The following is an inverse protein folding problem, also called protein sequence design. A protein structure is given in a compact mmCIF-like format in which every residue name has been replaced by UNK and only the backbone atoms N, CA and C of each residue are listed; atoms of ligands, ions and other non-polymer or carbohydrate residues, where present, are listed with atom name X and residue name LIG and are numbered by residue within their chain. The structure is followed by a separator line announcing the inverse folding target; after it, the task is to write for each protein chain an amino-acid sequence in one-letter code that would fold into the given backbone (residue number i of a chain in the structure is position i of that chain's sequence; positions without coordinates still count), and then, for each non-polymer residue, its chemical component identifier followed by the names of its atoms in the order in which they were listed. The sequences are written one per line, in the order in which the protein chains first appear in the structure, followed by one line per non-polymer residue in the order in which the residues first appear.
data_IF_887672862005
#
_entry.id   IF_887672862005
#
_cell.length_a   1.000
_cell.length_b   1.000
_cell.length_c   1.000
_cell.angle_alpha   90.00
_cell.angle_beta   90.00
_cell.angle_gamma   90.00
#
_symmetry.space_group_name_H-M   'P 1'
#
loop_
_entity.id
_entity.type
_entity.pdbx_description
1 polymer ?
#
# COMPACT_ATOMS: atom_id res chain seq x y z
N UNK A 1 -88.33 12.91 8.96
CA UNK A 1 -86.99 11.87 8.50
C UNK A 1 -86.24 12.90 9.39
N UNK A 2 -86.18 13.18 10.69
CA UNK A 2 -85.48 13.83 10.97
C UNK A 2 -84.96 13.52 12.75
N UNK A 3 -85.56 12.69 13.00
CA UNK A 3 -85.22 11.88 14.39
C UNK A 3 -84.61 10.71 15.13
N UNK A 4 -84.03 10.19 13.74
CA UNK A 4 -83.14 8.99 13.25
C UNK A 4 -81.91 9.37 13.32
N UNK A 5 -81.49 10.34 12.69
CA UNK A 5 -80.16 10.93 12.14
C UNK A 5 -79.25 11.38 13.76
N UNK A 6 -80.01 11.87 14.42
CA UNK A 6 -79.28 12.47 15.44
C UNK A 6 -78.90 11.25 16.95
N UNK A 7 -79.09 10.29 16.77
CA UNK A 7 -78.67 9.30 17.52
C UNK A 7 -77.81 8.05 17.12
N UNK A 8 -77.10 8.73 15.15
CA UNK A 8 -76.18 7.92 14.59
C UNK A 8 -75.06 8.58 14.92
N UNK A 9 -75.15 10.08 15.28
CA UNK A 9 -74.23 11.00 15.50
C UNK A 9 -73.90 10.84 16.88
N UNK A 10 -74.07 11.22 17.86
CA UNK A 10 -73.81 10.64 19.34
C UNK A 10 -73.10 9.58 19.83
N UNK A 11 -73.25 8.66 18.94
CA UNK A 11 -72.31 7.13 18.99
C UNK A 11 -71.28 7.01 18.46
N UNK A 12 -70.64 8.11 17.80
CA UNK A 12 -69.19 8.41 16.80
C UNK A 12 -68.41 9.29 18.05
N UNK A 13 -69.26 10.05 19.10
CA UNK A 13 -68.09 10.99 19.38
C UNK A 13 -67.87 10.46 20.80
N UNK A 14 -68.02 9.52 21.33
CA UNK A 14 -67.98 8.67 22.96
C UNK A 14 -66.72 8.05 22.89
N UNK A 15 -66.03 7.48 21.63
CA UNK A 15 -64.88 6.43 21.97
C UNK A 15 -63.36 7.64 21.65
N UNK A 16 -63.29 8.57 21.90
CA UNK A 16 -62.43 9.43 22.27
C UNK A 16 -61.69 9.46 23.51
N UNK A 17 -62.12 8.44 24.16
CA UNK A 17 -60.72 8.77 25.46
C UNK A 17 -60.18 6.89 26.33
N UNK A 18 -59.19 7.14 26.26
CA UNK A 18 -58.83 5.79 26.81
C UNK A 18 -58.82 4.68 25.75
N UNK A 19 -57.52 4.24 25.30
CA UNK A 19 -57.17 2.86 25.12
C UNK A 19 -55.72 3.34 25.07
N UNK A 20 -54.78 2.73 26.07
CA UNK A 20 -53.55 3.40 26.07
C UNK A 20 -52.95 1.58 25.33
N UNK A 21 -52.63 1.54 24.38
CA UNK A 21 -51.85 0.29 24.24
C UNK A 21 -50.54 0.38 22.27
N UNK A 22 -49.53 1.09 23.16
CA UNK A 22 -48.65 0.85 22.40
C UNK A 22 -48.17 0.60 21.08
N UNK A 23 -48.21 1.95 20.30
CA UNK A 23 -47.79 2.36 19.04
C UNK A 23 -46.64 2.80 19.42
N UNK A 24 -45.51 2.48 19.03
CA UNK A 24 -44.41 3.15 19.33
C UNK A 24 -44.44 3.84 17.55
N UNK A 25 -44.35 4.86 17.64
CA UNK A 25 -44.11 6.13 16.24
C UNK A 25 -43.12 6.09 16.23
N UNK A 26 -42.73 5.65 14.97
CA UNK A 26 -41.62 5.32 14.20
C UNK A 26 -41.23 6.86 14.06
N UNK A 27 -40.71 7.32 14.72
CA UNK A 27 -40.23 8.56 15.02
C UNK A 27 -39.41 8.17 13.72
N UNK A 28 -39.00 8.89 12.24
CA UNK A 28 -38.00 9.16 11.73
C UNK A 28 -37.38 9.45 12.24
N UNK A 29 -36.26 8.34 12.11
CA UNK A 29 -34.62 8.73 11.88
C UNK A 29 -33.99 8.15 10.93
N UNK A 30 -34.49 9.06 9.99
CA UNK A 30 -33.33 9.44 8.56
C UNK A 30 -32.69 10.32 9.58
N UNK A 31 -31.40 10.10 10.12
CA UNK A 31 -30.43 10.24 10.07
C UNK A 31 -30.19 10.81 8.45
N UNK A 32 -30.14 12.17 8.16
CA UNK A 32 -29.24 12.50 6.85
C UNK A 32 -28.13 11.61 6.58
N UNK A 33 -28.62 10.68 5.60
CA UNK A 33 -27.60 9.24 5.02
C UNK A 33 -26.99 10.18 4.09
N UNK A 34 -25.47 10.64 4.88
CA UNK A 34 -24.67 11.38 3.96
C UNK A 34 -24.67 10.75 2.68
N UNK A 35 -24.47 11.40 1.57
CA UNK A 35 -24.65 10.35 0.14
C UNK A 35 -22.84 10.88 -0.04
N UNK A 36 -22.30 9.62 -0.11
CA UNK A 36 -21.01 9.28 -0.02
C UNK A 36 -20.39 9.33 -1.86
N UNK A 37 -19.50 9.92 -2.01
CA UNK A 37 -18.59 10.08 -3.49
C UNK A 37 -17.55 9.68 -3.18
N UNK A 38 -16.63 9.09 -3.52
CA UNK A 38 -14.94 8.39 -3.84
C UNK A 38 -14.25 9.19 -4.50
N UNK A 39 -13.69 9.80 -4.14
CA UNK A 39 -12.43 9.98 -5.42
C UNK A 39 -10.59 9.47 -5.11
N UNK A 40 -9.85 9.16 -6.21
CA UNK A 40 -9.33 8.82 -5.74
C UNK A 40 -8.17 9.70 -6.78
N UNK A 41 -6.46 9.76 -6.21
CA UNK A 41 -5.96 11.34 -6.33
C UNK A 41 -4.48 10.53 -6.55
N UNK A 42 -3.88 10.52 -7.30
CA UNK A 42 -2.18 10.23 -7.36
C UNK A 42 -1.38 10.71 -7.02
N UNK A 43 -0.39 10.65 -6.53
CA UNK A 43 1.04 11.23 -5.80
C UNK A 43 1.87 11.45 -6.65
N UNK A 44 1.94 10.69 -7.75
CA UNK A 44 3.01 10.40 -8.74
C UNK A 44 2.64 9.57 -9.76
N UNK A 45 3.01 10.34 -11.34
CA UNK A 45 2.51 9.08 -12.10
C UNK A 45 1.15 8.77 -12.95
N UNK A 46 0.48 7.34 -12.72
CA UNK A 46 -1.03 7.54 -13.33
C UNK A 46 -1.03 5.95 -12.33
N UNK A 47 -2.21 5.44 -12.53
CA UNK A 47 -2.91 4.30 -12.70
C UNK A 47 -2.91 3.26 -13.77
N UNK A 48 -1.04 3.17 -14.06
CA UNK A 48 -0.88 2.52 -15.17
C UNK A 48 0.56 1.51 -14.65
N UNK A 49 1.43 1.73 -13.61
CA UNK A 49 2.51 1.52 -12.68
C UNK A 49 2.42 0.01 -12.87
N UNK A 50 1.05 -0.59 -12.45
CA UNK A 50 0.92 -1.94 -12.17
C UNK A 50 1.52 -3.08 -10.88
N UNK A 51 1.49 -1.91 -9.76
CA UNK A 51 1.59 -1.63 -8.76
C UNK A 51 0.97 -0.90 -7.77
N UNK A 52 1.23 0.45 -7.49
CA UNK A 52 1.14 0.97 -6.26
C UNK A 52 -0.36 1.96 -6.30
N UNK A 53 -0.34 2.67 -7.41
CA UNK A 53 -1.26 3.46 -7.90
C UNK A 53 -2.50 2.48 -8.24
N UNK A 54 -1.99 1.31 -9.07
CA UNK A 54 -3.31 0.90 -10.14
C UNK A 54 -4.08 0.12 -8.86
N UNK A 55 -3.70 -0.54 -8.13
CA UNK A 55 -3.66 -1.30 -6.92
C UNK A 55 -5.11 -0.54 -6.54
N UNK A 56 -4.37 0.18 -5.69
CA UNK A 56 -5.51 1.58 -5.26
C UNK A 56 -6.68 1.75 -5.52
N UNK A 57 -6.48 1.89 -7.21
CA UNK A 57 -7.70 2.88 -7.92
C UNK A 57 -8.58 1.42 -8.15
N UNK A 58 -7.87 -0.01 -8.42
CA UNK A 58 -8.72 -1.02 -8.88
C UNK A 58 -9.39 -0.51 -7.38
N UNK A 59 -9.11 -1.27 -6.16
CA UNK A 59 -9.89 -1.45 -4.97
C UNK A 59 -10.99 -0.13 -4.59
N UNK A 60 -10.46 1.44 -4.98
CA UNK A 60 -11.43 2.27 -4.73
C UNK A 60 -12.46 1.67 -6.10
N UNK A 61 -12.29 1.50 -7.05
CA UNK A 61 -13.40 1.12 -8.25
C UNK A 61 -14.15 0.00 -7.87
N UNK A 62 -13.90 -1.06 -7.35
CA UNK A 62 -14.48 -2.47 -7.36
C UNK A 62 -15.27 -2.06 -5.78
N UNK A 63 -14.64 -1.07 -4.81
CA UNK A 63 -15.32 -0.91 -3.28
C UNK A 63 -16.84 -0.02 -4.17
N UNK A 64 -16.57 0.71 -4.85
CA UNK A 64 -17.74 1.61 -5.33
C UNK A 64 -18.89 1.10 -6.31
N UNK A 65 -18.16 0.44 -7.30
CA UNK A 65 -19.50 -0.69 -7.86
C UNK A 65 -20.04 -1.37 -7.13
N UNK A 66 -19.16 -2.00 -6.44
CA UNK A 66 -19.94 -3.12 -5.23
C UNK A 66 -21.23 -2.11 -4.15
N UNK A 67 -21.41 -1.07 -4.35
CA UNK A 67 -21.84 -0.31 -3.45
C UNK A 67 -22.86 0.53 -4.25
N UNK A 68 -22.37 0.93 -5.64
CA UNK A 68 -23.49 1.87 -5.94
C UNK A 68 -22.95 3.47 -5.75
N UNK A 69 -21.65 3.61 -5.46
CA UNK A 69 -21.48 4.93 -4.98
C UNK A 69 -20.89 5.57 -6.39
N UNK A 70 -20.45 6.82 -6.65
CA UNK A 70 -19.98 7.23 -7.55
C UNK A 70 -18.24 7.63 -7.18
N UNK A 71 -17.84 7.35 -8.13
CA UNK A 71 -16.14 7.04 -8.16
C UNK A 71 -15.69 7.75 -9.23
N UNK A 72 -14.33 8.89 -9.05
CA UNK A 72 -13.80 9.20 -10.14
C UNK A 72 -12.07 9.26 -9.32
N UNK A 73 -11.83 9.67 -10.57
CA UNK A 73 -9.57 9.43 -10.89
C UNK A 73 -9.11 10.51 -11.29
N UNK A 74 -8.10 10.78 -10.45
CA UNK A 74 -7.53 12.78 -10.51
C UNK A 74 -6.71 12.27 -10.74
N UNK A 75 -5.65 12.85 -11.82
CA UNK A 75 -4.37 12.70 -11.82
C UNK A 75 -3.61 14.16 -12.11
N UNK A 76 -2.75 14.73 -11.15
CA UNK A 76 -1.91 15.95 -10.75
C UNK A 76 -1.32 16.48 -12.02
N UNK A 77 -1.48 17.43 -12.34
CA UNK A 77 -0.77 18.12 -13.90
C UNK A 77 1.10 18.22 -13.50
N UNK A 78 1.21 17.95 -12.21
CA UNK A 78 2.55 17.79 -11.94
C UNK A 78 2.85 17.87 -10.87
N UNK A 79 4.23 16.86 -10.67
CA UNK A 79 4.69 16.02 -9.35
C UNK A 79 5.19 17.59 -7.97
N UNK A 80 4.10 17.86 -7.11
CA UNK A 80 4.10 18.78 -6.52
C UNK A 80 2.92 18.99 -5.59
N UNK A 81 3.01 19.91 -4.62
CA UNK A 81 2.32 19.96 -3.66
C UNK A 81 0.85 20.96 -4.42
N UNK A 82 0.88 21.65 -5.21
CA UNK A 82 -0.06 22.87 -5.46
C UNK A 82 -0.78 21.88 -6.48
N UNK A 83 -0.29 21.48 -7.09
CA UNK A 83 -1.28 20.59 -8.03
C UNK A 83 -2.14 19.63 -7.40
N UNK A 84 -1.07 18.72 -6.68
CA UNK A 84 -1.94 17.93 -5.76
C UNK A 84 -3.53 18.44 -4.59
N UNK A 85 -2.73 19.66 -4.48
CA UNK A 85 -4.14 20.40 -3.88
C UNK A 85 -4.97 20.80 -4.83
N UNK A 86 -4.73 21.27 -5.89
CA UNK A 86 -5.64 21.97 -6.96
C UNK A 86 -6.38 20.36 -7.32
N UNK A 87 -6.32 19.28 -7.25
CA UNK A 87 -6.65 17.61 -7.19
C UNK A 87 -8.00 17.79 -6.65
N UNK A 88 -7.41 18.27 -5.32
CA UNK A 88 -8.28 17.94 -3.99
C UNK A 88 -9.41 18.84 -3.94
N UNK A 89 -9.57 19.81 -4.48
CA UNK A 89 -10.28 20.74 -4.22
C UNK A 89 -11.08 20.96 -5.57
N UNK A 90 -10.99 20.49 -7.13
CA UNK A 90 -11.58 20.02 -8.06
C UNK A 90 -12.42 18.74 -7.44
N UNK A 91 -12.34 17.94 -6.60
CA UNK A 91 -12.71 16.56 -5.96
C UNK A 91 -14.09 17.25 -5.16
N UNK A 92 -13.53 17.92 -4.39
CA UNK A 92 -14.45 18.87 -3.14
C UNK A 92 -15.43 19.37 -4.07
N UNK A 93 -14.87 20.22 -5.02
CA UNK A 93 -16.11 21.00 -5.82
C UNK A 93 -17.12 20.39 -6.41
N UNK A 94 -16.46 19.30 -6.93
CA UNK A 94 -17.54 18.11 -8.11
C UNK A 94 -18.17 17.12 -6.56
N UNK A 95 -18.25 17.78 -5.28
CA UNK A 95 -19.02 17.04 -4.37
C UNK A 95 -18.43 15.61 -3.54
N UNK A 96 -17.45 15.26 -3.89
CA UNK A 96 -16.23 14.32 -3.57
C UNK A 96 -16.32 14.21 -2.34
N UNK A 97 -16.43 13.48 -1.22
CA UNK A 97 -16.40 13.57 0.30
C UNK A 97 -15.65 12.45 1.00
N UNK A 98 -15.08 11.93 0.30
CA UNK A 98 -14.39 10.56 0.86
C UNK A 98 -12.81 11.03 -0.67
N UNK A 99 -11.80 11.31 0.04
CA UNK A 99 -10.75 11.57 -1.18
C UNK A 99 -9.83 10.38 -0.68
N UNK A 100 -9.16 9.40 -1.56
CA UNK A 100 -8.01 8.25 -0.98
C UNK A 100 -6.35 8.85 -2.20
N UNK A 101 -5.86 8.86 -1.02
CA UNK A 101 -4.81 9.24 -1.49
C UNK A 101 -3.15 8.67 -1.22
N UNK A 102 -3.31 7.89 -2.10
CA UNK A 102 -2.22 6.61 -2.37
C UNK A 102 -0.36 7.34 -2.80
N UNK A 103 0.63 7.53 -1.46
CA UNK A 103 1.61 7.89 -1.86
C UNK A 103 1.70 9.07 -0.54
N UNK A 104 3.42 8.98 -0.34
CA UNK A 104 3.95 10.26 0.68
C UNK A 104 3.58 11.51 0.33
N UNK A 105 3.84 11.90 -0.88
CA UNK A 105 4.18 13.24 -1.76
C UNK A 105 2.52 13.72 -1.32
N UNK A 106 1.36 13.37 -0.84
CA UNK A 106 0.36 13.72 0.05
C UNK A 106 0.35 14.48 0.85
N UNK A 107 1.52 14.81 1.78
CA UNK A 107 1.98 14.98 3.20
C UNK A 107 1.69 16.61 3.51
N UNK A 108 1.91 17.39 2.08
CA UNK A 108 1.96 18.72 2.00
C UNK A 108 0.27 19.32 1.62
N UNK A 109 -0.17 18.36 0.65
CA UNK A 109 -1.42 18.41 0.42
C UNK A 109 -2.56 18.18 1.68
N UNK A 110 -2.04 17.31 2.32
CA UNK A 110 -2.90 17.37 3.16
C UNK A 110 -2.79 18.47 4.04
N UNK A 111 -2.02 18.65 4.73
CA UNK A 111 -1.89 20.03 5.52
C UNK A 111 -2.11 21.54 5.29
N UNK A 112 -2.25 21.46 3.90
CA UNK A 112 -3.52 22.47 3.15
C UNK A 112 -4.90 22.35 3.16
N UNK A 113 -5.24 20.79 2.92
CA UNK A 113 -6.71 21.10 2.29
C UNK A 113 -7.30 20.10 3.53
N UNK A 114 -6.49 19.66 4.64
CA UNK A 114 -7.62 19.12 5.43
C UNK A 114 -8.56 20.17 6.50
N UNK A 115 -7.35 21.27 6.66
CA UNK A 115 -7.86 22.01 7.69
C UNK A 115 -9.47 23.24 7.19
N UNK A 116 -9.32 22.97 5.51
CA UNK A 116 -10.03 23.91 4.79
C UNK A 116 -11.82 22.72 4.63
N UNK A 117 -11.74 21.93 4.44
CA UNK A 117 -12.87 20.57 4.14
C UNK A 117 -13.13 19.56 5.26
N UNK A 118 -13.53 20.30 6.25
CA UNK A 118 -13.95 19.15 7.79
C UNK A 118 -14.78 17.93 7.60
N UNK A 119 -15.73 18.46 6.29
CA UNK A 119 -16.77 17.25 6.13
C UNK A 119 -15.93 15.99 5.29
N UNK A 120 -15.16 16.42 4.66
CA UNK A 120 -14.17 15.07 3.49
C UNK A 120 -13.54 14.68 4.60
N UNK A 121 -13.86 13.33 4.39
CA UNK A 121 -12.42 12.64 4.67
C UNK A 121 -11.63 11.85 3.76
N UNK A 122 -10.37 12.43 4.81
CA UNK A 122 -9.07 12.27 3.30
C UNK A 122 -8.51 10.93 4.10
N UNK A 123 -8.13 9.81 3.31
CA UNK A 123 -7.63 8.42 3.32
C UNK A 123 -6.33 8.32 2.84
N UNK A 124 -5.30 8.44 3.02
CA UNK A 124 -4.03 8.22 2.79
C UNK A 124 -2.99 7.14 2.99
N UNK A 125 -2.51 6.46 2.11
CA UNK A 125 -1.71 5.56 1.67
C UNK A 125 -0.64 6.17 1.69
N UNK A 126 0.73 5.35 2.53
CA UNK A 126 1.93 5.58 2.71
C UNK A 126 2.77 6.69 3.17
N UNK A 127 1.28 7.87 3.51
CA UNK A 127 1.85 8.98 4.63
C UNK A 127 2.15 8.81 5.89
N UNK A 128 3.37 9.26 6.20
CA UNK A 128 3.80 8.93 7.46
C UNK A 128 3.93 10.30 8.34
N UNK A 129 3.72 9.83 9.80
CA UNK A 129 4.40 11.42 10.57
C UNK A 129 5.17 11.90 9.93
N UNK A 130 6.51 11.96 9.41
CA UNK A 130 7.46 12.63 8.96
C UNK A 130 7.03 13.46 8.09
N UNK A 131 6.32 13.08 6.57
CA UNK A 131 5.84 13.80 5.48
C UNK A 131 4.80 14.70 5.97
N UNK A 132 3.73 14.38 6.71
CA UNK A 132 3.59 15.53 7.71
C UNK A 132 4.24 16.73 8.32
N UNK A 133 4.86 16.11 9.05
CA UNK A 133 5.91 17.20 9.75
C UNK A 133 6.80 18.10 8.72
N UNK A 134 7.11 17.74 7.62
CA UNK A 134 8.21 18.47 7.09
C UNK A 134 7.10 19.73 6.19
N UNK A 135 5.85 19.56 6.14
CA UNK A 135 5.07 20.38 5.66
C UNK A 135 4.59 21.38 6.57
N UNK A 136 4.11 20.49 7.54
CA UNK A 136 3.27 21.22 8.55
C UNK A 136 4.37 22.19 9.72
N UNK A 137 5.71 21.96 9.90
CA UNK A 137 6.28 22.69 10.45
C UNK A 137 7.18 23.76 9.55
N UNK A 138 7.10 23.69 8.43
CA UNK A 138 7.87 24.56 7.16
C UNK A 138 6.42 25.81 6.92
N UNK A 139 5.34 25.21 6.85
CA UNK A 139 4.23 26.33 7.19
C UNK A 139 3.89 27.05 8.53
N UNK A 140 4.48 26.70 9.52
CA UNK A 140 4.79 27.24 10.59
C UNK A 140 5.67 28.23 10.96
N UNK A 141 6.74 28.57 9.72
CA UNK A 141 8.08 29.67 10.06
C UNK A 141 9.22 28.56 10.41
N UNK A 142 9.53 27.09 11.06
CA UNK A 142 9.90 26.50 11.66
C UNK A 142 11.30 25.70 10.82
N UNK A 143 12.03 25.49 11.56
CA UNK A 143 12.73 24.44 10.38
C UNK A 143 12.69 22.62 11.14
N UNK A 144 12.34 21.48 10.05
CA UNK A 144 12.31 20.54 10.48
C UNK A 144 13.44 19.95 10.67
N UNK A 145 13.78 18.94 11.78
CA UNK A 145 15.10 18.67 11.57
C UNK A 145 15.10 16.78 11.24
N UNK A 146 14.18 16.78 10.52
CA UNK A 146 13.94 15.37 9.48
C UNK A 146 13.78 13.91 10.99
N UNK A 147 13.60 14.58 12.29
CA UNK A 147 13.53 13.41 13.43
C UNK A 147 11.72 13.25 13.78
N UNK A 148 10.97 12.70 13.38
CA UNK A 148 9.60 13.33 13.53
C UNK A 148 9.25 12.68 14.95
N UNK A 149 10.24 12.12 15.75
CA UNK A 149 10.07 11.77 17.28
C UNK A 149 10.24 13.37 17.85
N UNK A 150 11.28 14.16 17.52
CA UNK A 150 11.28 15.76 18.16
C UNK A 150 10.14 16.51 18.14
N UNK A 151 8.92 15.83 17.60
CA UNK A 151 7.77 17.12 17.30
C UNK A 151 6.20 16.68 17.57
N UNK A 152 5.91 17.38 18.43
CA UNK A 152 4.48 16.79 18.27
C UNK A 152 3.06 17.22 17.47
N UNK A 153 2.72 16.34 16.37
CA UNK A 153 1.97 16.22 15.21
C UNK A 153 1.15 17.18 14.87
N UNK A 154 0.48 17.21 16.01
CA UNK A 154 -1.00 18.17 16.35
C UNK A 154 -0.56 19.50 16.72
N UNK A 155 0.25 19.96 17.15
CA UNK A 155 1.05 21.13 16.61
C UNK A 155 0.91 21.89 15.67
N UNK A 156 1.31 21.38 14.43
CA UNK A 156 1.86 21.57 13.08
C UNK A 156 0.51 20.84 11.99
N UNK A 157 -0.56 20.17 12.31
CA UNK A 157 -1.33 18.98 10.89
C UNK A 157 -2.42 18.70 11.91
N UNK A 158 -3.66 19.41 11.26
CA UNK A 158 -4.83 19.25 11.53
C UNK A 158 -5.66 17.65 10.91
N UNK A 159 -5.30 16.17 11.93
CA UNK A 159 -5.82 14.93 11.28
C UNK A 159 -6.91 15.09 11.78
N UNK A 160 -8.21 15.76 12.47
CA UNK A 160 -9.22 15.49 12.71
C UNK A 160 -10.04 14.68 11.22
N UNK A 161 -9.65 14.76 10.02
CA UNK A 161 -10.78 14.67 9.06
C UNK A 161 -9.41 13.40 8.06
N UNK A 162 -8.65 13.11 9.17
CA UNK A 162 -7.59 12.42 8.29
C UNK A 162 -7.33 11.12 8.51
N UNK A 163 -6.97 9.86 8.01
CA UNK A 163 -6.02 8.88 8.57
C UNK A 163 -5.43 8.39 7.53
N UNK A 164 -4.35 8.25 8.08
CA UNK A 164 -3.17 7.97 6.96
C UNK A 164 -2.78 6.06 7.52
N UNK A 165 -2.49 5.16 6.57
CA UNK A 165 -2.00 3.66 6.40
C UNK A 165 -0.89 3.82 5.83
N UNK A 166 -0.05 3.28 6.61
CA UNK A 166 1.70 2.95 6.37
C UNK A 166 1.92 1.47 6.70
N UNK A 167 3.29 0.81 6.68
CA UNK A 167 3.66 -0.75 6.46
C UNK A 167 4.62 -0.89 7.16
N UNK A 168 4.67 -2.01 7.29
CA UNK A 168 5.99 -2.92 7.98
C UNK A 168 6.49 -3.48 6.52
N UNK A 169 7.11 -2.47 5.95
CA UNK A 169 7.54 -3.27 4.80
C UNK A 169 9.15 -3.78 4.92
N UNK A 170 9.72 -4.02 5.88
CA UNK A 170 10.73 -4.59 6.36
C UNK A 170 9.93 -6.00 6.30
N UNK A 171 9.48 -6.06 6.51
CA UNK A 171 8.84 -7.80 6.85
C UNK A 171 8.54 -8.56 5.68
N UNK A 172 7.82 -8.08 5.02
CA UNK A 172 7.50 -8.56 3.70
C UNK A 172 9.24 -8.46 2.60
N UNK A 173 10.00 -7.41 2.61
CA UNK A 173 11.36 -7.46 1.90
C UNK A 173 12.03 -8.95 2.84
N UNK A 174 11.90 -9.12 4.32
CA UNK A 174 12.94 -10.11 4.56
C UNK A 174 12.29 -11.35 4.13
N UNK A 175 10.72 -11.45 3.92
CA UNK A 175 9.99 -12.84 3.59
C UNK A 175 11.13 -12.94 1.96
N UNK A 176 10.77 -11.93 1.20
CA UNK A 176 11.40 -12.02 0.22
C UNK A 176 12.94 -12.37 -0.56
N UNK A 177 13.84 -11.76 0.35
CA UNK A 177 15.15 -12.37 0.48
C UNK A 177 15.67 -13.14 0.87
N UNK A 178 14.65 -13.67 2.01
CA UNK A 178 15.14 -15.69 2.70
C UNK A 178 14.68 -16.51 1.95
N UNK A 179 13.57 -16.28 1.32
CA UNK A 179 12.91 -16.97 0.49
C UNK A 179 14.19 -16.89 -1.01
N UNK A 180 14.54 -15.99 -1.31
CA UNK A 180 15.55 -16.30 -2.24
C UNK A 180 16.35 -17.32 -2.41
N UNK A 181 17.45 -16.79 -1.18
CA UNK A 181 18.69 -17.70 -0.78
C UNK A 181 18.18 -18.99 -0.06
N UNK A 182 16.83 -19.33 0.68
CA UNK A 182 16.48 -20.72 0.38
C UNK A 182 16.07 -21.52 -0.60
N UNK A 183 15.82 -21.02 -1.61
CA UNK A 183 15.49 -21.23 -2.64
C UNK A 183 16.75 -21.81 -4.01
N UNK A 184 18.01 -21.03 -3.42
CA UNK A 184 19.07 -21.52 -3.78
C UNK A 184 19.86 -20.68 -4.38
N UNK A 185 19.50 -19.45 -4.65
CA UNK A 185 19.95 -17.71 -5.03
C UNK A 185 21.25 -17.49 -4.02
N UNK A 186 22.49 -17.17 -4.90
CA UNK A 186 23.71 -16.49 -4.09
C UNK A 186 23.36 -15.05 -4.60
N UNK A 187 23.86 -15.14 -5.60
CA UNK A 187 23.98 -13.79 -6.25
C UNK A 187 22.98 -12.73 -6.54
N UNK A 188 22.17 -11.94 -5.92
CA UNK A 188 20.99 -11.18 -5.53
C UNK A 188 20.98 -9.68 -5.74
N UNK A 189 19.81 -9.17 -6.20
CA UNK A 189 20.20 -7.56 -6.42
C UNK A 189 19.25 -7.07 -5.81
N UNK A 190 19.07 -5.55 -4.98
CA UNK A 190 18.20 -4.51 -4.84
C UNK A 190 18.35 -3.34 -5.67
N UNK A 191 17.10 -3.15 -6.53
CA UNK A 191 16.90 -2.16 -7.30
C UNK A 191 15.46 -1.11 -6.45
N UNK A 192 16.17 -0.65 -5.74
CA UNK A 192 15.01 0.43 -5.00
C UNK A 192 14.40 1.70 -6.36
N UNK A 193 13.02 1.95 -5.98
CA UNK A 193 13.05 3.49 -6.44
C UNK A 193 13.81 4.69 -6.01
N UNK A 194 12.84 5.53 -5.69
CA UNK A 194 12.92 7.06 -4.80
C UNK A 194 13.75 6.08 -3.48
N UNK A 195 14.75 6.58 -2.89
CA UNK A 195 15.07 6.39 -1.42
C UNK A 195 14.49 7.09 -0.14
N UNK A 196 12.66 6.86 -0.30
CA UNK A 196 11.78 7.14 0.14
C UNK A 196 12.21 5.87 1.55
N UNK A 197 11.22 6.78 2.98
CA UNK A 197 11.08 5.34 4.40
C UNK A 197 10.66 4.19 3.79
N UNK A 198 9.67 4.09 3.14
CA UNK A 198 9.09 2.78 2.72
C UNK A 198 9.83 2.01 1.69
N UNK A 199 10.35 2.09 0.70
CA UNK A 199 11.49 1.99 -0.25
C UNK A 199 12.44 1.30 0.40
N UNK A 200 13.07 2.03 1.64
CA UNK A 200 14.47 2.05 2.80
C UNK A 200 13.90 0.54 3.30
N UNK A 201 12.97 0.94 3.93
CA UNK A 201 12.58 -0.50 4.62
C UNK A 201 12.39 -1.61 4.12
N UNK A 202 11.77 -2.16 2.74
CA UNK A 202 12.06 -3.04 2.32
C UNK A 202 13.05 -3.59 1.60
N UNK A 203 14.53 -2.47 1.52
CA UNK A 203 15.43 -3.09 0.77
C UNK A 203 15.84 -3.25 2.10
N UNK A 204 16.31 -2.98 3.49
CA UNK A 204 16.82 -3.22 4.60
C UNK A 204 16.46 -4.62 5.25
N UNK A 205 14.91 -5.00 4.93
CA UNK A 205 14.19 -6.16 5.34
C UNK A 205 15.22 -7.30 4.27
N UNK A 206 14.97 -6.97 3.13
CA UNK A 206 15.77 -7.65 1.89
C UNK A 206 16.97 -7.98 2.55
N UNK A 207 18.09 -7.58 2.92
CA UNK A 207 19.54 -7.64 3.21
C UNK A 207 18.98 -8.54 4.41
N UNK A 208 18.47 -8.19 5.60
CA UNK A 208 18.36 -9.40 6.57
C UNK A 208 17.77 -10.19 6.37
N UNK A 209 16.99 -10.47 5.45
CA UNK A 209 15.88 -11.78 4.90
C UNK A 209 17.23 -12.87 4.01
N UNK A 210 17.88 -12.17 3.39
CA UNK A 210 18.96 -12.64 2.48
C UNK A 210 20.01 -13.02 3.65
N UNK A 211 20.70 -12.24 4.61
CA UNK A 211 21.50 -12.83 5.47
C UNK A 211 21.52 -13.39 6.68
N UNK A 212 20.01 -13.63 7.25
CA UNK A 212 19.44 -14.76 7.97
C UNK A 212 19.65 -16.32 7.30
N UNK A 213 19.30 -15.85 6.34
CA UNK A 213 18.53 -17.44 5.59
C UNK A 213 20.60 -17.75 5.08
N UNK A 214 21.14 -16.98 4.60
CA UNK A 214 22.81 -17.56 4.35
C UNK A 214 23.53 -17.92 5.80
N UNK A 215 23.23 -16.98 7.10
CA UNK A 215 23.78 -17.79 7.92
C UNK A 215 23.24 -19.40 8.76
N UNK A 216 21.83 -19.37 8.38
CA UNK A 216 21.40 -20.59 8.58
C UNK A 216 21.58 -21.66 7.67
N UNK A 217 22.02 -21.14 6.59
CA UNK A 217 22.90 -22.37 5.71
C UNK A 217 24.27 -22.47 5.14
N UNK A 218 24.89 -22.00 6.56
CA UNK A 218 26.24 -21.59 6.43
C UNK A 218 26.77 -20.95 5.08
N UNK A 219 26.28 -20.45 4.42
CA UNK A 219 27.22 -19.91 3.28
C UNK A 219 27.57 -18.95 3.30
N UNK A 220 29.18 -18.59 2.83
CA UNK A 220 29.93 -17.65 2.98
C UNK A 220 30.09 -16.47 1.49
N UNK A 221 29.43 -17.51 0.50
CA UNK A 221 29.42 -16.68 -0.65
C UNK A 221 28.15 -15.93 -1.04
N UNK A 222 27.61 -15.70 -0.58
CA UNK A 222 26.02 -14.75 -1.17
C UNK A 222 26.52 -13.11 -1.09
N UNK A 223 25.81 -12.96 -2.11
CA UNK A 223 26.19 -11.28 -2.86
C UNK A 223 24.84 -10.90 -2.76
N UNK A 224 24.95 -9.44 -2.57
CA UNK A 224 23.87 -8.63 -3.11
C UNK A 224 24.62 -6.73 -3.19
N UNK A 225 24.09 -7.34 -4.68
CA UNK A 225 24.46 -5.54 -4.87
C UNK A 225 22.92 -4.55 -5.08
N UNK A 226 23.59 -3.13 -4.29
CA UNK A 226 22.15 -2.49 -3.42
C UNK A 226 22.38 -1.16 -4.54
N UNK A 227 21.29 -0.88 -5.18
CA UNK A 227 21.14 0.64 -5.71
C UNK A 227 19.60 1.35 -5.53
N UNK A 228 19.43 2.11 -5.97
CA UNK A 228 18.33 3.47 -5.73
C UNK A 228 18.48 3.69 -7.44
N UNK A 229 17.20 3.78 -7.83
CA UNK A 229 17.28 4.44 -9.18
C UNK A 229 16.85 5.91 -9.23
N UNK A 230 16.09 6.39 -8.34
CA UNK A 230 15.82 7.78 -8.03
C UNK A 230 14.21 8.30 -8.91
N UNK A 231 13.71 7.20 -9.05
CA UNK A 231 12.39 7.21 -9.58
C UNK A 231 11.12 6.23 -10.00
N UNK A 232 10.02 6.18 -9.52
CA UNK A 232 9.55 4.86 -9.84
C UNK A 232 9.41 4.36 -11.28
N UNK A 233 10.09 4.18 -12.05
CA UNK A 233 9.61 3.72 -13.14
C UNK A 233 10.57 3.69 -13.77
N UNK A 234 10.55 2.60 -15.06
CA UNK A 234 11.95 2.12 -15.53
C UNK A 234 12.31 2.88 -16.66
N UNK A 235 13.73 2.72 -16.98
CA UNK A 235 14.29 3.70 -18.18
C UNK A 235 15.86 3.51 -18.60
N UNK A 236 16.20 3.76 -19.86
CA UNK A 236 17.24 3.20 -20.30
C UNK A 236 18.76 3.37 -19.38
N UNK A 237 19.05 3.91 -18.67
CA UNK A 237 19.54 4.11 -17.92
C UNK A 237 19.78 3.26 -16.89
N UNK A 238 18.46 3.00 -16.46
CA UNK A 238 18.24 2.03 -15.22
C UNK A 238 18.34 0.78 -15.45
N UNK A 239 17.96 0.17 -16.81
CA UNK A 239 18.01 -1.09 -17.34
C UNK A 239 19.39 -1.36 -18.18
N UNK A 240 20.50 -0.27 -18.06
CA UNK A 240 21.50 -0.82 -18.54
C UNK A 240 22.68 -1.27 -17.19
N UNK A 241 22.37 -0.38 -15.81
CA UNK A 241 22.56 -0.96 -14.95
C UNK A 241 22.44 -2.48 -14.01
N UNK A 242 21.09 -3.06 -14.70
CA UNK A 242 20.58 -3.88 -14.65
C UNK A 242 21.47 -5.07 -15.54
N UNK A 243 21.75 -4.74 -16.93
CA UNK A 243 21.87 -5.78 -17.65
C UNK A 243 23.60 -5.27 -17.32
N UNK A 244 24.00 -4.68 -16.77
CA UNK A 244 25.36 -5.00 -16.14
C UNK A 244 25.34 -5.99 -15.18
N UNK A 245 24.79 -6.10 -13.96
CA UNK A 245 24.26 -6.62 -13.06
C UNK A 245 24.07 -8.32 -13.29
N UNK A 246 22.92 -8.54 -14.25
CA UNK A 246 22.77 -9.90 -15.31
C UNK A 246 23.55 -10.56 -15.77
N UNK A 247 24.70 -9.54 -16.65
CA UNK A 247 25.23 -10.25 -17.58
C UNK A 247 26.72 -10.39 -16.65
N UNK A 248 27.13 -9.43 -15.00
CA UNK A 248 27.74 -9.70 -14.07
C UNK A 248 27.42 -11.07 -13.33
N UNK A 249 26.53 -12.35 -13.85
CA UNK A 249 26.10 -13.10 -12.99
C UNK A 249 24.92 -12.68 -11.51
N UNK A 250 24.58 -11.59 -11.45
CA UNK A 250 23.51 -11.44 -10.75
C UNK A 250 22.12 -12.28 -11.26
N UNK A 251 21.56 -13.20 -10.18
CA UNK A 251 20.21 -14.00 -10.71
C UNK A 251 19.51 -14.00 -10.08
N UNK A 252 19.15 -12.84 -8.96
CA UNK A 252 17.62 -12.30 -8.93
C UNK A 252 17.69 -10.96 -8.51
N UNK A 253 16.71 -9.78 -9.04
CA UNK A 253 17.27 -8.51 -8.74
C UNK A 253 15.14 -8.63 -7.89
N UNK A 254 15.34 -8.24 -6.97
CA UNK A 254 14.31 -7.53 -6.31
C UNK A 254 14.20 -5.65 -6.75
N UNK A 255 13.07 -5.76 -7.44
CA UNK A 255 12.59 -4.45 -8.52
C UNK A 255 11.86 -3.87 -7.62
N UNK A 256 11.44 -2.91 -6.56
CA UNK A 256 11.22 -2.32 -5.41
C UNK A 256 11.24 -0.69 -5.80
N UNK A 257 9.97 -0.35 -6.29
CA UNK A 257 9.38 0.87 -6.65
C UNK A 257 8.25 1.07 -7.99
N UNK A 258 7.62 0.44 -7.99
CA UNK A 258 6.28 0.72 -8.57
C UNK A 258 6.59 -0.13 -9.80
N UNK A 259 6.63 0.56 -10.76
CA UNK A 259 7.24 0.67 -12.46
C UNK A 259 8.45 0.50 -13.07
N UNK A 260 9.36 0.48 -11.62
CA UNK A 260 10.94 0.40 -11.97
C UNK A 260 11.25 -1.13 -12.75
N UNK A 261 10.21 -1.99 -11.71
CA UNK A 261 10.26 -3.51 -12.23
C UNK A 261 10.66 -4.06 -14.23
N UNK A 262 10.15 -2.33 -15.13
CA UNK A 262 10.41 -2.80 -15.98
C UNK A 262 11.67 -3.03 -16.83
N UNK A 263 12.93 -2.14 -15.85
CA UNK A 263 13.50 -1.68 -16.63
C UNK A 263 14.86 -3.11 -15.88
N UNK A 264 14.35 -3.83 -14.64
CA UNK A 264 15.21 -5.26 -13.85
C UNK A 264 14.29 -6.90 -15.15
N UNK A 265 13.31 -6.39 -15.47
CA UNK A 265 12.88 -7.36 -16.30
C UNK A 265 13.06 -7.76 -17.71
N UNK A 266 13.42 -6.11 -18.44
CA UNK A 266 14.06 -5.60 -19.63
C UNK A 266 15.50 -6.58 -19.45
N UNK A 267 16.16 -6.32 -18.76
CA UNK A 267 17.61 -6.97 -18.56
C UNK A 267 17.52 -8.42 -18.35
N UNK A 268 16.54 -9.08 -17.36
CA UNK A 268 16.66 -10.42 -16.84
C UNK A 268 16.44 -11.27 -17.87
N UNK A 269 15.04 -11.09 -18.90
CA UNK A 269 14.88 -11.60 -20.03
C UNK A 269 15.90 -11.93 -21.17
N UNK A 270 16.96 -11.00 -21.29
CA UNK A 270 18.17 -11.13 -22.14
C UNK A 270 19.21 -12.64 -21.53
N UNK A 271 19.00 -13.02 -19.71
CA UNK A 271 20.24 -13.84 -19.29
C UNK A 271 18.82 -15.00 -18.67
N UNK A 272 19.93 -16.07 -19.54
CA UNK A 272 19.10 -17.18 -19.47
C UNK A 272 18.79 -18.01 -17.83
N UNK A 273 18.09 -18.32 -17.08
CA UNK A 273 17.99 -17.84 -15.72
C UNK A 273 18.23 -16.92 -14.82
N UNK A 274 18.22 -15.79 -15.47
CA UNK A 274 17.84 -14.95 -14.29
C UNK A 274 16.13 -14.76 -13.80
N UNK A 275 15.86 -13.86 -12.89
CA UNK A 275 14.62 -14.17 -12.52
C UNK A 275 14.31 -12.44 -11.43
N UNK A 276 13.54 -12.01 -11.60
CA UNK A 276 13.10 -11.04 -10.49
C UNK A 276 12.10 -11.35 -9.24
N UNK A 277 11.99 -10.38 -8.69
CA UNK A 277 11.19 -10.53 -7.22
C UNK A 277 10.34 -9.10 -7.39
N UNK A 278 8.96 -9.10 -7.53
CA UNK A 278 8.50 -7.70 -7.15
C UNK A 278 7.91 -7.57 -5.77
N UNK A 279 6.83 -5.97 -6.27
CA UNK A 279 6.70 -5.22 -5.06
C UNK A 279 5.20 -5.20 -5.18
N UNK A 280 4.31 -4.85 -3.85
CA UNK A 280 3.42 -3.99 -3.79
C UNK A 280 2.10 -5.13 -3.67
N UNK A 281 2.11 -5.88 -5.02
CA UNK A 281 0.92 -6.70 -5.22
C UNK A 281 1.74 -8.00 -5.47
N UNK A 282 0.80 -8.96 -5.96
CA UNK A 282 1.97 -10.49 -6.73
C UNK A 282 1.74 -10.03 -8.31
N UNK A 283 3.09 -9.93 -8.08
CA UNK A 283 3.36 -9.33 -9.35
C UNK A 283 4.22 -10.52 -10.42
N UNK A 284 4.08 -11.78 -10.50
CA UNK A 284 4.01 -12.39 -10.89
C UNK A 284 3.52 -12.23 -12.38
N UNK A 285 1.97 -12.41 -12.65
CA UNK A 285 0.90 -12.18 -13.71
C UNK A 285 1.21 -11.08 -14.50
N UNK A 286 1.59 -9.97 -14.00
CA UNK A 286 1.98 -8.43 -14.03
C UNK A 286 3.56 -8.77 -14.81
N UNK A 287 4.42 -9.44 -14.10
CA UNK A 287 5.81 -9.04 -14.95
C UNK A 287 5.85 -10.55 -16.52
N UNK A 288 5.23 -11.57 -16.26
CA UNK A 288 4.93 -12.43 -17.18
C UNK A 288 4.17 -11.61 -18.10
N UNK A 289 3.38 -10.67 -18.46
CA UNK A 289 2.47 -10.12 -18.96
C UNK A 289 3.55 -9.23 -19.64
N UNK A 290 3.90 -8.58 -19.10
CA UNK A 290 5.08 -7.24 -19.76
C UNK A 290 5.87 -7.72 -20.35
N UNK A 291 6.88 -8.80 -20.24
CA UNK A 291 7.99 -9.51 -20.82
C UNK A 291 7.54 -10.40 -22.20
N UNK A 292 6.49 -10.70 -22.11
CA UNK A 292 5.73 -11.23 -23.18
C UNK A 292 5.34 -10.15 -24.42
N UNK A 293 5.19 -8.87 -23.82
CA UNK A 293 5.01 -8.13 -24.88
C UNK A 293 3.06 -7.48 -25.02
N UNK A 294 2.72 -6.40 -25.28
CA UNK A 294 1.94 -6.46 -25.81
C UNK A 294 1.00 -7.01 -26.88
N UNK A 295 -0.05 -7.97 -26.98
CA UNK A 295 -0.63 -8.83 -27.62
C UNK A 295 -0.48 -10.07 -28.16
N UNK A 296 0.56 -10.29 -26.93
CA UNK A 296 0.75 -11.55 -26.58
C UNK A 296 0.04 -12.76 -26.26
N UNK A 297 -0.27 -13.70 -26.89
CA UNK A 297 -1.34 -14.86 -26.30
C UNK A 297 -0.93 -15.13 -24.92
N UNK A 298 -1.49 -15.98 -24.24
CA UNK A 298 -1.56 -16.73 -23.05
C UNK A 298 -0.72 -17.86 -22.84
N UNK A 299 0.05 -18.68 -23.75
CA UNK A 299 1.07 -19.31 -23.99
C UNK A 299 2.28 -18.79 -23.76
N UNK A 300 2.43 -17.56 -24.79
CA UNK A 300 3.45 -16.74 -24.55
C UNK A 300 3.48 -16.17 -23.38
N UNK A 301 2.29 -15.33 -22.51
CA UNK A 301 2.69 -14.95 -20.97
C UNK A 301 2.71 -16.01 -19.85
N UNK A 302 2.20 -17.17 -20.16
CA UNK A 302 2.45 -18.07 -19.59
C UNK A 302 3.92 -18.91 -19.48
N UNK A 303 4.39 -18.56 -20.80
CA UNK A 303 6.36 -19.27 -20.65
C UNK A 303 7.14 -17.68 -19.70
N UNK A 304 6.86 -16.50 -19.39
CA UNK A 304 7.42 -16.03 -18.44
C UNK A 304 6.48 -15.89 -17.25
N UNK A 305 5.90 -16.70 -16.91
CA UNK A 305 5.27 -16.50 -15.10
C UNK A 305 6.71 -17.31 -14.51
N UNK A 306 7.90 -18.19 -14.55
CA UNK A 306 8.83 -18.15 -14.49
C UNK A 306 9.73 -17.52 -14.07
N UNK A 307 9.50 -15.84 -14.35
CA UNK A 307 10.47 -15.06 -14.83
C UNK A 307 10.62 -14.08 -12.93
N UNK A 308 9.54 -14.42 -12.53
CA UNK A 308 8.90 -14.04 -11.46
C UNK A 308 9.46 -15.05 -9.84
N UNK A 309 10.38 -14.44 -8.71
CA UNK A 309 10.71 -15.85 -7.85
C UNK A 309 9.39 -15.62 -6.36
N UNK A 310 8.81 -14.44 -6.66
CA UNK A 310 7.96 -13.89 -5.32
C UNK A 310 7.99 -12.59 -5.60
N UNK A 311 6.48 -12.16 -5.05
CA UNK A 311 6.66 -10.38 -4.36
C UNK A 311 6.36 -10.12 -3.21
N UNK A 312 7.57 -9.38 -2.91
CA UNK A 312 6.96 -8.45 -1.57
C UNK A 312 5.90 -7.63 -1.67
N UNK A 313 4.78 -8.24 -1.37
CA UNK A 313 3.86 -7.75 -1.18
C UNK A 313 3.43 -6.63 -0.61
N UNK A 314 2.44 -5.80 -0.56
CA UNK A 314 1.37 -4.43 0.48
C UNK A 314 0.32 -4.71 -0.02
N UNK A 315 -0.72 -4.70 1.24
CA UNK A 315 -1.46 -5.17 1.22
C UNK A 315 -2.53 -3.66 1.22
N UNK A 316 -2.38 -3.06 -0.23
CA UNK A 316 -3.34 -1.78 -0.53
C UNK A 316 -4.53 -1.58 -0.85
N UNK A 317 -4.27 -2.75 -1.51
CA UNK A 317 -5.90 -3.44 -2.09
C UNK A 317 -7.13 -3.80 -0.56
N UNK A 318 -6.41 -4.90 0.32
CA UNK A 318 -7.42 -4.41 1.34
C UNK A 318 -7.10 -3.60 2.58
N UNK A 319 -6.27 -2.87 2.84
CA UNK A 319 -6.04 -1.66 3.45
C UNK A 319 -7.39 -0.66 2.57
N UNK A 320 -6.89 -0.49 1.54
CA UNK A 320 -8.22 0.76 0.56
C UNK A 320 -9.95 0.12 0.85
N UNK A 321 -10.04 -0.85 0.08
CA UNK A 321 -11.15 -1.95 0.21
C UNK A 321 -11.79 -1.72 1.59
N UNK A 322 -11.59 -2.77 2.65
CA UNK A 322 -12.03 -3.09 4.10
C UNK A 322 -11.96 -1.67 4.23
N UNK A 323 -11.11 -0.30 4.35
CA UNK A 323 -11.24 1.18 5.38
C UNK A 323 -12.08 1.26 4.35
N UNK A 324 -12.54 1.73 2.89
CA UNK A 324 -13.90 2.35 2.46
C UNK A 324 -15.29 1.63 3.24
N UNK A 325 -14.82 0.08 3.13
CA UNK A 325 -16.43 -0.45 3.67
C UNK A 325 -16.34 -0.19 4.71
N UNK A 326 -15.75 -0.24 5.78
CA UNK A 326 -16.24 0.49 6.93
C UNK A 326 -16.35 1.94 7.43
N UNK A 327 -15.65 2.42 6.89
CA UNK A 327 -15.88 4.04 6.90
C UNK A 327 -17.41 4.58 6.45
N UNK A 328 -17.22 3.93 5.04
CA UNK A 328 -18.58 4.22 4.40
C UNK A 328 -19.97 3.36 4.50
N UNK A 329 -19.58 1.95 4.65
CA UNK A 329 -20.60 1.57 4.49
C UNK A 329 -21.46 0.96 5.88
N UNK A 330 -20.50 1.12 6.92
CA UNK A 330 -20.62 0.36 8.46
C UNK A 330 -20.20 1.98 9.40
N UNK A 331 -20.24 2.91 8.29
CA UNK A 331 -19.97 4.35 9.12
C UNK A 331 -19.25 4.79 10.39
N UNK A 332 -18.00 3.51 10.65
CA UNK A 332 -16.89 3.66 11.23
C UNK A 332 -15.80 4.83 11.44
N UNK A 333 -16.28 5.86 10.61
CA UNK A 333 -15.18 7.10 10.52
C UNK A 333 -14.71 7.21 11.81
N UNK A 334 -14.85 7.04 12.98
CA UNK A 334 -13.91 7.23 14.25
C UNK A 334 -13.17 6.31 14.78
N UNK A 335 -13.17 5.19 13.99
CA UNK A 335 -12.02 4.44 14.59
C UNK A 335 -11.14 4.90 13.66
N UNK A 336 -10.51 5.85 12.49
CA UNK A 336 -9.71 6.06 11.88
C UNK A 336 -9.34 7.32 11.64
N UNK A 337 -10.06 8.32 12.27
CA UNK A 337 -9.77 9.57 11.76
C UNK A 337 -8.88 10.21 13.20
N UNK A 338 -7.75 11.09 12.63
CA UNK A 338 -6.57 11.30 13.37
C UNK A 338 -5.63 10.10 13.83
N UNK A 339 -5.53 9.43 13.12
CA UNK A 339 -4.68 8.28 13.50
C UNK A 339 -3.30 7.92 12.22
N UNK A 340 -2.54 7.95 12.16
CA UNK A 340 -1.51 6.86 11.20
C UNK A 340 -1.23 5.39 12.00
N UNK A 341 -1.75 4.39 11.32
CA UNK A 341 -1.46 3.34 11.54
C UNK A 341 -0.90 2.65 10.61
N UNK A 342 -0.12 1.90 11.65
CA UNK A 342 0.93 0.85 10.84
C UNK A 342 0.70 -0.51 10.45
N UNK A 343 0.23 -1.18 9.37
CA UNK A 343 -0.11 -2.17 9.24
C UNK A 343 0.68 -2.94 8.67
N UNK A 344 0.79 -4.30 9.14
CA UNK A 344 1.69 -5.61 9.22
C UNK A 344 1.07 -6.31 9.32
N UNK A 345 1.46 -7.79 10.29
CA UNK A 345 0.82 -8.68 10.65
C UNK A 345 -0.20 -8.51 11.13
N UNK A 346 -1.33 -9.58 10.98
CA UNK A 346 -2.51 -9.54 11.98
C UNK A 346 -3.21 -11.12 12.32
N UNK A 347 -2.29 -11.39 11.99
CA UNK A 347 -2.16 -13.50 11.61
C UNK A 347 -1.08 -13.98 11.97
N UNK A 348 -1.04 -14.65 12.60
CA UNK A 348 1.05 -15.79 12.64
C UNK A 348 -0.12 -17.37 11.98
N UNK A 349 -1.12 -17.87 11.77
CA UNK A 349 -1.54 -18.84 11.81
C UNK A 349 -2.34 -18.75 10.05
N UNK A 350 -2.44 -17.98 9.39
CA UNK A 350 -3.10 -17.33 7.95
C UNK A 350 -2.36 -16.31 7.38
N UNK A 351 -1.24 -16.44 6.94
CA UNK A 351 -0.54 -15.34 6.02
C UNK A 351 -1.38 -14.16 5.09
N UNK A 352 -2.20 -15.33 4.36
CA UNK A 352 -3.16 -14.36 3.81
C UNK A 352 -4.28 -13.31 4.21
N UNK A 353 -4.18 -13.08 5.37
CA UNK A 353 -4.90 -11.93 5.92
C UNK A 353 -3.72 -10.58 6.01
N UNK A 354 -2.95 -10.85 6.43
CA UNK A 354 -1.82 -10.01 6.61
C UNK A 354 -1.71 -8.70 5.95
N UNK A 355 -1.10 -7.79 5.79
CA UNK A 355 -0.99 -6.68 5.32
C UNK A 355 0.63 -6.49 4.58
N UNK A 356 0.94 -7.22 5.11
CA UNK A 356 2.75 -7.67 4.37
C UNK A 356 2.92 -9.25 4.20
N UNK A 357 3.38 -9.75 3.25
CA UNK A 357 3.67 -11.23 3.10
C UNK A 357 4.22 -10.79 1.52
N UNK A 358 4.31 -12.67 1.34
CA UNK A 358 4.46 -13.12 -0.27
C UNK A 358 3.92 -13.86 -0.43
N UNK A 359 3.48 -14.09 -2.02
CA UNK A 359 2.30 -14.64 -2.63
C UNK A 359 2.05 -16.14 -2.59
N UNK A 360 1.41 -17.01 -1.50
CA UNK A 360 0.83 -18.16 -1.56
C UNK A 360 1.20 -18.69 -2.80
N UNK A 361 0.53 -18.10 -3.63
CA UNK A 361 -0.14 -19.53 -5.14
C UNK A 361 1.24 -19.26 -5.65
N UNK A 362 1.90 -17.95 -5.78
CA UNK A 362 2.79 -17.39 -7.42
C UNK A 362 4.38 -17.56 -7.25
N UNK A 363 4.44 -17.74 -5.73
CA UNK A 363 5.97 -17.81 -5.13
C UNK A 363 6.58 -19.17 -5.40
N UNK A 364 7.53 -19.40 -6.27
CA UNK A 364 8.51 -20.63 -6.87
C UNK A 364 8.69 -21.18 -5.68
N UNK A 365 7.65 -22.32 -4.92
CA UNK A 365 7.80 -22.83 -3.60
C UNK A 365 8.73 -24.55 -4.54
N UNK A 366 9.77 -24.60 -3.29
CA UNK A 366 10.69 -26.09 -3.81
C UNK A 366 10.67 -26.96 -2.41
N UNK A 367 10.23 -27.91 -2.72
CA UNK A 367 10.59 -29.03 -1.88
C UNK A 367 12.15 -29.40 -1.15
N UNK A 368 11.94 -29.76 0.19
CA UNK A 368 13.63 -29.61 0.61
C UNK A 368 14.57 -28.53 0.57
N UNK A 369 13.86 -27.48 0.05
CA UNK A 369 14.08 -26.15 -0.06
C UNK A 369 13.59 -25.27 1.26
N UNK A 370 12.33 -24.69 0.13
CA UNK A 370 11.42 -23.39 1.11
C UNK A 370 10.11 -24.14 0.70
N UNK A 371 9.11 -23.95 1.68
CA UNK A 371 8.01 -24.79 1.55
C UNK A 371 7.01 -23.60 2.05
N UNK A 372 5.59 -23.75 1.75
CA UNK A 372 4.66 -23.02 2.20
C UNK A 372 4.72 -23.34 3.87
N UNK A 373 4.94 -24.24 4.04
CA UNK A 373 4.87 -24.55 5.53
C UNK A 373 5.89 -23.66 6.69
N UNK A 374 7.04 -24.09 5.68
CA UNK A 374 8.59 -23.36 6.44
C UNK A 374 8.27 -21.30 6.46
N UNK A 375 7.25 -21.33 5.42
CA UNK A 375 6.75 -19.89 4.92
C UNK A 375 6.41 -19.38 6.39
N UNK A 376 4.97 -20.22 6.26
CA UNK A 376 4.09 -20.16 7.46
C UNK A 376 4.68 -20.08 9.22
N UNK A 377 5.62 -20.78 9.17
CA UNK A 377 6.36 -21.32 10.78
C UNK A 377 6.97 -19.74 10.64
N UNK A 378 7.36 -19.29 9.74
CA UNK A 378 8.69 -18.14 9.32
C UNK A 378 7.51 -16.65 10.12
N UNK A 379 6.37 -16.68 9.21
CA UNK A 379 5.32 -15.78 9.52
C UNK A 379 4.89 -15.54 11.26
N UNK A 380 4.75 -17.42 11.80
CA UNK A 380 4.25 -17.11 12.90
C UNK A 380 5.06 -16.70 13.86
N UNK A 381 6.57 -16.87 13.56
CA UNK A 381 7.72 -16.74 14.94
C UNK A 381 8.06 -14.71 14.58
N UNK A 382 7.39 -14.11 13.25
CA UNK A 382 7.58 -12.94 13.19
C UNK A 382 6.10 -12.42 14.42
N UNK A 383 5.35 -12.99 13.82
CA UNK A 383 3.77 -12.39 14.64
C UNK A 383 4.18 -12.81 15.84
N UNK A 384 4.96 -13.92 16.51
CA UNK A 384 5.10 -14.02 17.90
C UNK A 384 5.94 -13.09 18.68
N UNK A 385 6.57 -12.50 17.85
CA UNK A 385 8.13 -11.97 17.98
C UNK A 385 9.37 -12.37 18.53
N UNK A 386 9.05 -13.74 18.02
CA UNK A 386 10.56 -14.32 18.50
C UNK A 386 11.71 -14.15 17.39
N UNK A 387 11.22 -14.09 15.78
CA UNK A 387 11.89 -13.24 14.86
C UNK A 387 11.34 -11.98 14.35
N UNK A 388 12.81 -11.04 14.89
CA UNK A 388 12.48 -9.74 14.71
C UNK A 388 13.16 -8.90 13.41
N UNK A 389 12.33 -8.24 12.69
CA UNK A 389 13.17 -7.02 11.83
C UNK A 389 13.14 -5.77 11.72
N UNK A 390 14.64 -5.27 12.13
CA UNK A 390 14.67 -4.04 11.75
C UNK A 390 14.07 -3.24 10.96
N UNK A 391 13.29 -1.49 11.39
CA UNK A 391 13.39 -1.01 10.44
C UNK A 391 13.49 0.33 10.45
N UNK A 392 15.10 0.27 11.63
CA UNK A 392 15.87 1.03 11.91
C UNK A 392 16.10 1.86 9.97
N UNK A 393 16.00 3.02 9.76
CA UNK A 393 16.46 4.07 8.60
C UNK A 393 17.52 4.42 8.94
N UNK A 394 18.19 4.75 10.34
CA UNK A 394 19.32 5.41 10.40
C UNK A 394 20.39 4.70 10.00
N UNK A 395 20.62 3.34 9.89
CA UNK A 395 21.63 2.47 9.52
C UNK A 395 21.67 2.76 7.93
N UNK A 396 22.50 1.95 7.61
CA UNK A 396 22.96 1.55 6.04
C UNK A 396 22.81 -0.08 5.74
N UNK A 397 22.42 -0.06 4.69
CA UNK A 397 22.04 -1.78 3.95
C UNK A 397 22.90 -2.48 4.79
N UNK A 398 24.09 -2.67 4.37
CA UNK A 398 25.57 -3.26 4.57
C UNK A 398 25.65 -3.29 6.32
N UNK A 399 24.76 -2.48 7.18
CA UNK A 399 24.63 -2.67 8.98
C UNK A 399 23.98 -3.97 9.18
N UNK A 400 23.18 -4.18 8.34
CA UNK A 400 22.25 -5.56 8.76
C UNK A 400 23.15 -6.82 8.22
N UNK A 401 24.33 -6.63 7.21
CA UNK A 401 24.75 -7.97 6.69
C UNK A 401 25.96 -8.58 7.87
N UNK A 402 26.09 -9.71 8.04
CA UNK A 402 26.77 -10.19 9.05
C UNK A 402 27.65 -11.52 8.73
N UNK A 403 27.32 -12.76 7.58
CA UNK A 403 27.87 -13.50 6.84
C UNK A 403 27.75 -12.89 5.51
N UNK A 404 27.40 -12.19 4.83
CA UNK A 404 26.88 -11.90 3.20
C UNK A 404 27.68 -10.96 3.03
N UNK A 405 28.15 -10.44 1.74
CA UNK A 405 28.48 -9.35 0.92
C UNK A 405 27.15 -8.38 0.23
N UNK A 406 27.46 -6.87 1.10
CA UNK A 406 26.88 -6.03 0.17
C UNK A 406 26.80 -4.92 -0.49
N UNK A 407 27.03 -4.62 -1.73
CA UNK A 407 27.70 -3.99 -2.42
C UNK A 407 26.91 -2.62 -2.66
N UNK A 408 26.73 -1.74 -2.11
CA UNK A 408 26.19 -0.62 -2.05
C UNK A 408 26.55 0.39 -3.29
N UNK A 409 25.97 0.31 -4.11
CA UNK A 409 26.33 1.50 -5.37
C UNK A 409 25.10 3.36 -5.19
N UNK A 410 24.80 3.34 -4.39
CA UNK A 410 23.93 4.62 -4.19
C UNK A 410 23.20 4.50 -4.84
N UNK A 411 22.91 5.63 -5.85
CA UNK A 411 21.60 6.16 -6.75
C UNK A 411 22.21 6.37 -7.94
N UNK A 412 21.58 5.99 -9.02
CA UNK A 412 21.63 6.11 -10.63
C UNK A 412 21.28 7.83 -10.84
N UNK A 413 20.19 8.13 -10.38
CA UNK A 413 19.61 9.34 -10.62
C UNK A 413 19.75 10.48 -9.53
N UNK A 414 19.94 11.75 -9.62
CA UNK A 414 19.94 12.33 -8.68
C UNK A 414 18.48 13.27 -8.19
#
# INVERSE_FOLDING_TARGET
MKKYLALLLALVMSLSLFACGKKEGDDNKDKDKTEYKVAMITDYGDITDQSFNQTTYEACKAFAEKNSIEFKYYKPAGDNTADRVAMIESAVEEGFNVIVMPGYAFGGAIVEAAPQHKDVKFIALDVAKGDLLEAGVAKAGESYDYNPDNWELEKYVDMSNVYCAIYQEELCGYMAGYAAVKLGYKNLGFLGGMAVPAVVRYGYGFVQGVDAAAAELKLTDVKVNYIYGGQFFGDADITAVMDTWYNGGTEVVFACGGGIYTSAVDAAKKVNGAKVIGVDVDQAGVIAKYAAGEGADQATIDGFKALTVTSAMKGLYPATFDTLTDVIVKGNWDNYKGKIQNLGLVSGDDPTLNYVQIPMESTQWKDGAFTQDNYKAMVKEMFDGTLTVSNDITKAAKDFATVITVDDQGKIKG
#
